data_IF_150502994716
#
_entry.id   IF_150502994716
#
_cell.length_a   1.000
_cell.length_b   1.000
_cell.length_c   1.000
_cell.angle_alpha   90.00
_cell.angle_beta   90.00
_cell.angle_gamma   90.00
#
_symmetry.space_group_name_H-M   'P 1'
#
loop_
_entity.id
_entity.type
_entity.pdbx_description
1 polymer ?
#
# COMPACT_ATOMS: atom_id res chain seq x y z
N UNK A 1 -11.95 6.17 4.50
CA UNK A 1 -11.56 5.59 3.52
C UNK A 1 -12.61 4.51 2.66
N UNK A 2 -13.95 3.81 3.38
CA UNK A 2 -14.51 2.92 3.10
C UNK A 2 -15.70 3.38 2.21
N UNK A 3 -15.85 4.67 2.00
CA UNK A 3 -17.03 5.28 0.80
C UNK A 3 -16.29 5.31 -0.49
N UNK A 4 -15.04 5.31 -0.08
CA UNK A 4 -14.38 5.71 -1.75
C UNK A 4 -14.32 4.53 -2.16
N UNK A 5 -14.35 3.11 -1.80
CA UNK A 5 -14.15 1.97 -2.38
C UNK A 5 -15.91 1.28 -2.82
N UNK A 6 -16.50 2.35 -2.48
CA UNK A 6 -18.40 1.99 -2.51
C UNK A 6 -18.53 2.48 -4.12
N UNK A 7 -17.70 3.62 -4.22
CA UNK A 7 -18.10 4.36 -5.40
C UNK A 7 -17.10 3.79 -6.28
N UNK A 8 -16.10 3.14 -6.50
CA UNK A 8 -15.17 2.41 -7.38
C UNK A 8 -15.75 0.95 -8.19
N UNK A 9 -16.66 0.48 -7.18
CA UNK A 9 -17.42 -0.88 -7.39
C UNK A 9 -18.19 -0.82 -7.87
N UNK A 10 -18.95 0.53 -8.44
CA UNK A 10 -19.76 1.01 -9.06
C UNK A 10 -19.74 0.92 -10.63
N UNK A 11 -20.27 -0.69 -11.11
CA UNK A 11 -20.13 -0.52 -12.61
C UNK A 11 -20.76 0.70 -13.77
N UNK A 12 -19.51 1.47 -14.74
CA UNK A 12 -20.47 2.08 -15.67
C UNK A 12 -22.01 1.61 -16.28
N UNK A 13 -22.88 2.03 -16.50
CA UNK A 13 -24.27 2.22 -16.73
C UNK A 13 -24.13 1.65 -18.27
N UNK A 14 -24.36 0.80 -18.88
CA UNK A 14 -24.14 1.39 -20.54
C UNK A 14 -25.43 1.93 -21.34
N UNK A 15 -25.41 2.59 -22.51
CA UNK A 15 -26.47 3.11 -23.14
C UNK A 15 -27.26 2.36 -24.43
N UNK A 16 -28.53 2.14 -23.61
CA UNK A 16 -29.78 1.63 -24.14
C UNK A 16 -30.89 2.42 -23.87
N UNK A 17 -31.28 2.77 -25.48
CA UNK A 17 -32.36 4.13 -25.33
C UNK A 17 -33.80 3.66 -24.82
N UNK A 18 -33.83 4.15 -23.76
CA UNK A 18 -35.23 4.46 -22.93
C UNK A 18 -34.93 5.54 -21.76
N UNK A 19 -36.05 6.58 -22.00
CA UNK A 19 -35.82 7.84 -20.86
C UNK A 19 -36.43 7.55 -19.42
N UNK A 20 -35.68 6.96 -18.45
CA UNK A 20 -35.78 7.67 -17.42
C UNK A 20 -34.01 7.51 -16.74
N UNK A 21 -32.81 7.01 -17.64
CA UNK A 21 -31.92 6.63 -17.30
C UNK A 21 -30.42 7.46 -17.52
N UNK A 22 -30.81 8.96 -18.18
CA UNK A 22 -30.44 10.13 -17.82
C UNK A 22 -29.57 10.68 -16.64
N UNK A 23 -30.50 10.57 -15.34
CA UNK A 23 -30.16 10.77 -13.86
C UNK A 23 -29.14 10.04 -13.44
N UNK A 24 -29.65 8.79 -13.58
CA UNK A 24 -28.93 8.12 -13.24
C UNK A 24 -27.18 7.84 -13.40
N UNK A 25 -26.90 8.26 -15.06
CA UNK A 25 -25.74 7.85 -15.61
C UNK A 25 -24.99 9.52 -14.97
N UNK A 26 -25.96 10.42 -15.22
CA UNK A 26 -25.54 11.45 -14.71
C UNK A 26 -25.01 11.62 -13.29
N UNK A 27 -25.62 10.99 -12.33
CA UNK A 27 -25.30 10.81 -10.93
C UNK A 27 -24.20 10.00 -10.94
N UNK A 28 -23.78 8.94 -11.72
CA UNK A 28 -22.41 7.98 -11.84
C UNK A 28 -21.61 8.85 -12.21
N UNK A 29 -21.34 9.96 -13.15
CA UNK A 29 -20.29 10.72 -13.79
C UNK A 29 -20.03 11.83 -12.69
N UNK A 30 -20.88 12.47 -11.95
CA UNK A 30 -20.66 13.29 -10.88
C UNK A 30 -20.02 12.39 -9.62
N UNK A 31 -20.55 11.31 -9.37
CA UNK A 31 -19.66 10.73 -8.44
C UNK A 31 -18.24 10.10 -8.75
N UNK A 32 -18.28 9.95 -10.03
CA UNK A 32 -16.82 8.83 -10.29
C UNK A 32 -16.24 10.61 -10.45
N UNK A 33 -16.44 11.59 -10.82
CA UNK A 33 -15.56 13.05 -10.87
C UNK A 33 -15.26 13.23 -9.31
N UNK A 34 -16.02 13.17 -8.64
CA UNK A 34 -16.10 13.33 -7.13
C UNK A 34 -14.66 12.67 -7.12
N UNK A 35 -14.99 11.16 -7.11
CA UNK A 35 -14.18 9.85 -6.91
C UNK A 35 -12.78 10.26 -6.83
N UNK A 36 -12.60 10.99 -8.17
CA UNK A 36 -11.17 10.82 -9.42
C UNK A 36 -10.35 12.48 -8.42
N UNK A 37 -11.43 13.52 -7.74
CA UNK A 37 -10.78 14.51 -8.12
C UNK A 37 -10.25 14.27 -6.18
N UNK A 38 -10.98 12.95 -5.62
CA UNK A 38 -10.50 12.46 -4.42
C UNK A 38 -9.10 11.72 -4.11
N UNK A 39 -9.14 10.66 -5.01
CA UNK A 39 -7.61 9.77 -5.26
C UNK A 39 -6.79 11.05 -5.52
N UNK A 40 -6.82 11.77 -6.68
CA UNK A 40 -5.82 12.70 -7.11
C UNK A 40 -5.40 13.34 -6.21
N UNK A 41 -6.30 14.63 -5.70
CA UNK A 41 -6.22 15.16 -4.60
C UNK A 41 -5.28 14.32 -3.05
N UNK A 42 -5.11 13.08 -3.12
CA UNK A 42 -4.12 12.39 -2.23
C UNK A 42 -2.60 11.95 -2.52
N UNK A 43 -2.63 12.46 -4.05
CA UNK A 43 -1.67 12.22 -4.71
C UNK A 43 0.12 13.58 -4.60
N UNK A 44 1.18 13.09 -4.58
CA UNK A 44 2.29 13.69 -4.62
C UNK A 44 2.09 15.06 -5.66
N UNK A 45 2.74 15.75 -6.03
CA UNK A 45 2.43 16.79 -6.85
C UNK A 45 2.94 15.95 -7.95
N UNK A 46 4.25 15.40 -7.99
CA UNK A 46 4.44 14.34 -8.98
C UNK A 46 3.90 13.80 -10.02
N UNK A 47 2.93 12.59 -8.95
CA UNK A 47 2.17 11.98 -9.58
C UNK A 47 1.17 12.00 -9.97
N UNK A 48 0.51 13.51 -9.62
CA UNK A 48 -0.79 14.19 -10.07
C UNK A 48 -0.33 14.15 -11.05
N UNK A 49 0.65 15.29 -11.88
CA UNK A 49 1.55 15.29 -13.01
C UNK A 49 1.14 14.36 -14.37
N UNK A 50 1.10 13.04 -13.64
CA UNK A 50 1.12 12.01 -14.74
C UNK A 50 -0.62 11.37 -14.64
N UNK A 51 -0.99 11.32 -13.44
CA UNK A 51 -2.21 10.40 -13.55
C UNK A 51 -3.35 11.75 -13.97
N UNK A 52 -3.55 13.14 -13.77
CA UNK A 52 -4.71 13.69 -13.64
C UNK A 52 -5.13 13.87 -15.25
N UNK A 53 -4.64 13.11 -16.21
CA UNK A 53 -5.40 12.70 -17.40
C UNK A 53 -6.96 12.65 -17.21
N UNK A 54 -7.82 13.32 -18.10
CA UNK A 54 -9.19 12.66 -17.97
C UNK A 54 -9.57 11.75 -18.35
N UNK A 55 -8.51 10.27 -19.61
CA UNK A 55 -8.96 10.23 -19.85
C UNK A 55 -8.93 8.52 -18.59
N UNK A 56 -8.76 8.91 -17.77
CA UNK A 56 -9.62 7.98 -16.17
C UNK A 56 -10.52 8.59 -15.89
N UNK A 57 -11.55 7.13 -15.59
CA UNK A 57 -12.21 7.07 -14.15
C UNK A 57 -11.73 6.54 -13.03
N UNK A 58 -12.64 7.13 -12.17
CA UNK A 58 -12.19 6.92 -11.00
C UNK A 58 -11.93 5.40 -10.43
N UNK A 59 -12.34 4.52 -10.94
CA UNK A 59 -11.90 2.52 -11.09
C UNK A 59 -10.79 2.58 -11.77
N UNK A 60 -10.74 2.86 -12.63
CA UNK A 60 -9.10 2.64 -13.59
C UNK A 60 -8.03 3.80 -13.09
N UNK A 61 -8.44 4.88 -12.82
CA UNK A 61 -7.03 5.64 -11.76
C UNK A 61 -6.85 4.47 -10.73
N UNK A 62 -7.31 4.12 -9.69
CA UNK A 62 -7.04 3.36 -8.28
C UNK A 62 -6.62 2.12 -8.84
N UNK A 63 -7.24 1.48 -9.43
CA UNK A 63 -6.86 0.43 -10.22
C UNK A 63 -5.59 0.48 -10.71
N UNK A 64 -4.87 1.33 -11.48
CA UNK A 64 -3.76 1.51 -11.85
C UNK A 64 -2.36 2.16 -10.77
N UNK A 65 -2.79 2.63 -10.37
CA UNK A 65 -1.93 2.97 -8.89
C UNK A 65 -1.73 2.13 -7.82
N UNK A 66 -2.71 1.12 -7.54
CA UNK A 66 -3.13 -0.23 -6.75
C UNK A 66 -1.92 -0.94 -7.29
N UNK A 67 -2.09 -1.54 -8.57
CA UNK A 67 -1.46 -2.45 -9.22
C UNK A 67 0.27 -2.13 -9.01
N UNK A 68 0.02 -0.40 -9.73
CA UNK A 68 1.89 -0.35 -9.37
C UNK A 68 2.53 0.05 -8.06
N UNK A 69 1.63 0.31 -7.35
CA UNK A 69 1.79 0.88 -5.43
C UNK A 69 1.62 -0.54 -4.72
N UNK A 70 0.63 -0.49 -5.14
CA UNK A 70 0.74 -2.00 -4.40
C UNK A 70 1.05 -3.10 -4.50
N UNK A 71 1.97 -3.62 -4.51
CA UNK A 71 2.72 -4.48 -5.03
C UNK A 71 2.59 -5.60 -3.95
N UNK A 72 2.55 -6.93 -3.49
CA UNK A 72 2.88 -7.39 -2.25
C UNK A 72 4.29 -7.19 -1.31
N UNK A 73 5.21 -7.58 -2.84
CA UNK A 73 6.85 -6.44 -2.20
C UNK A 73 6.56 -5.48 -1.21
N UNK A 74 5.84 -4.41 -1.81
CA UNK A 74 6.39 -3.06 -1.03
C UNK A 74 5.45 -3.03 0.21
N UNK A 75 3.84 -3.82 0.20
CA UNK A 75 3.71 -4.09 1.77
C UNK A 75 4.37 -4.54 2.74
N UNK A 76 5.40 -6.17 1.95
CA UNK A 76 6.13 -6.73 3.53
C UNK A 76 7.07 -5.70 3.59
N UNK A 77 7.88 -4.67 2.53
CA UNK A 77 9.19 -4.22 2.82
C UNK A 77 8.27 -2.73 3.95
N UNK A 78 7.68 -2.46 3.86
CA UNK A 78 7.05 -1.34 4.64
C UNK A 78 6.44 -1.93 5.80
N UNK A 79 6.19 -3.16 6.37
CA UNK A 79 5.78 -4.04 7.43
C UNK A 79 7.10 -4.35 8.12
N UNK A 80 7.67 -4.82 7.19
CA UNK A 80 8.47 -5.92 7.97
C UNK A 80 10.02 -4.93 8.51
N UNK A 81 10.40 -3.56 7.85
CA UNK A 81 11.44 -3.06 7.99
C UNK A 81 11.18 -2.33 8.82
N UNK A 82 10.14 -1.67 9.54
CA UNK A 82 9.79 -0.76 10.75
C UNK A 82 10.20 -1.92 11.59
N UNK A 83 9.24 -2.97 11.90
CA UNK A 83 9.50 -3.67 12.59
C UNK A 83 10.80 -4.30 12.60
N UNK A 84 11.79 -4.70 11.87
CA UNK A 84 13.08 -5.02 12.21
C UNK A 84 13.81 -3.53 13.20
N UNK A 85 13.87 -2.60 12.45
CA UNK A 85 14.13 -1.24 13.09
C UNK A 85 13.87 -1.07 14.72
N UNK A 86 12.72 -1.35 14.84
CA UNK A 86 12.14 -1.37 16.47
C UNK A 86 12.37 -2.72 17.13
N UNK A 87 13.04 -3.99 16.79
CA UNK A 87 13.15 -4.99 17.17
C UNK A 87 14.16 -4.40 18.58
N UNK A 88 13.90 -5.06 19.69
CA UNK A 88 14.88 -4.96 20.63
C UNK A 88 14.84 -6.46 21.60
N UNK A 89 15.83 -6.63 22.01
CA UNK A 89 16.50 -8.37 22.38
C UNK A 89 15.27 -7.53 24.03
N UNK A 90 13.97 -8.20 24.97
CA UNK A 90 13.86 -8.25 26.06
C UNK A 90 14.48 -9.56 26.80
N UNK A 91 15.16 -9.28 28.02
CA UNK A 91 15.52 -10.06 28.94
C UNK A 91 14.53 -11.23 29.23
N UNK A 92 13.44 -11.24 29.08
CA UNK A 92 12.35 -12.11 29.83
C UNK A 92 11.81 -13.53 28.28
N UNK A 93 12.39 -13.36 27.09
CA UNK A 93 12.79 -14.16 26.13
C UNK A 93 14.52 -15.03 26.29
N UNK A 94 14.34 -16.21 25.69
CA UNK A 94 15.33 -16.98 25.66
C UNK A 94 16.48 -16.45 24.59
N UNK A 95 17.56 -17.08 24.29
CA UNK A 95 18.35 -16.42 22.94
C UNK A 95 17.77 -16.75 22.04
N UNK A 96 17.59 -18.49 21.76
CA UNK A 96 17.03 -19.37 20.68
C UNK A 96 15.64 -18.33 20.49
N UNK A 97 14.55 -18.12 21.43
CA UNK A 97 13.18 -17.54 20.54
C UNK A 97 14.25 -16.17 19.71
N UNK A 98 15.10 -15.50 20.00
CA UNK A 98 15.71 -14.07 20.01
C UNK A 98 16.09 -14.28 18.60
N UNK A 99 17.10 -15.48 17.97
CA UNK A 99 17.56 -15.93 17.34
C UNK A 99 16.69 -16.09 16.27
N UNK A 100 15.92 -16.79 16.57
CA UNK A 100 14.42 -17.29 15.64
C UNK A 100 13.92 -16.02 14.57
N UNK A 101 13.43 -15.23 15.91
CA UNK A 101 12.78 -13.71 15.79
C UNK A 101 13.38 -13.11 14.49
N UNK A 102 15.01 -12.70 14.92
CA UNK A 102 15.59 -11.95 13.63
C UNK A 102 15.43 -12.40 12.80
N UNK A 103 15.75 -14.01 12.70
CA UNK A 103 16.19 -15.19 11.47
C UNK A 103 14.49 -14.76 10.37
N UNK A 104 13.43 -14.74 11.15
CA UNK A 104 12.11 -14.86 10.55
C UNK A 104 12.46 -13.43 9.74
N UNK A 105 12.56 -12.27 10.41
CA UNK A 105 12.66 -11.01 10.00
C UNK A 105 13.73 -10.99 8.90
N UNK A 106 14.73 -11.02 8.77
CA UNK A 106 15.50 -10.92 7.86
C UNK A 106 15.00 -11.97 6.42
N UNK A 107 14.88 -12.97 6.81
CA UNK A 107 14.19 -13.52 5.59
C UNK A 107 12.72 -13.40 4.85
N UNK A 108 11.75 -12.46 6.06
CA UNK A 108 10.72 -11.87 5.08
C UNK A 108 11.13 -10.76 4.64
N UNK A 109 12.15 -9.86 4.86
CA UNK A 109 12.97 -9.06 4.07
C UNK A 109 13.75 -9.48 2.99
N UNK A 110 14.12 -10.26 2.91
CA UNK A 110 14.58 -11.30 1.45
C UNK A 110 13.84 -11.53 0.72
N UNK A 111 12.70 -12.05 1.27
CA UNK A 111 11.48 -12.49 0.56
C UNK A 111 10.68 -11.14 -0.32
N UNK A 112 11.21 -10.03 0.42
CA UNK A 112 10.47 -8.80 -0.23
C UNK A 112 11.27 -8.22 -1.28
N UNK A 113 12.85 -9.09 -1.95
CA UNK A 113 13.75 -8.54 -2.55
C UNK A 113 15.04 -7.29 -1.74
N UNK A 114 14.31 -7.52 -0.10
CA UNK A 114 15.22 -6.25 0.46
C UNK A 114 16.53 -6.63 1.56
N UNK A 115 17.57 -7.76 0.67
CA UNK A 115 18.62 -7.76 1.11
C UNK A 115 19.50 -6.96 2.26
N UNK A 116 19.35 -7.69 3.37
CA UNK A 116 19.96 -6.77 4.05
C UNK A 116 21.85 -7.14 4.34
N UNK A 117 22.78 -6.62 4.10
CA UNK A 117 24.11 -6.47 4.22
C UNK A 117 24.46 -7.29 5.89
N UNK A 118 25.35 -8.29 5.65
CA UNK A 118 25.14 -9.12 6.99
C UNK A 118 26.17 -8.35 8.23
N UNK A 119 27.19 -7.50 7.24
CA UNK A 119 27.58 -6.10 8.49
C UNK A 119 26.70 -5.60 9.32
N UNK A 120 25.52 -5.21 8.93
CA UNK A 120 24.17 -4.29 9.20
C UNK A 120 23.63 -5.70 9.83
N UNK A 121 23.51 -6.57 9.45
CA UNK A 121 22.67 -7.89 10.41
C UNK A 121 23.20 -7.66 11.69
N UNK A 122 24.79 -7.96 11.75
CA UNK A 122 25.65 -8.36 12.96
C UNK A 122 25.91 -6.99 14.12
N UNK A 123 25.44 -5.97 13.19
CA UNK A 123 25.58 -4.98 14.19
C UNK A 123 24.41 -4.40 14.42
N UNK A 124 23.20 -4.37 14.29
CA UNK A 124 21.51 -4.61 14.42
C UNK A 124 21.71 -4.91 15.38
N UNK A 125 22.41 -7.22 15.12
CA UNK A 125 22.22 -8.07 16.34
C UNK A 125 22.72 -6.99 17.86
N UNK A 126 24.38 -6.56 17.48
CA UNK A 126 25.03 -6.45 18.83
C UNK A 126 24.20 -4.91 19.51
N UNK A 127 23.76 -4.67 19.41
CA UNK A 127 23.13 -2.95 19.06
C UNK A 127 22.08 -3.45 20.04
N UNK A 128 21.21 -4.58 19.62
CA UNK A 128 19.57 -4.93 20.42
C UNK A 128 20.03 -6.23 21.64
N UNK A 129 21.36 -6.32 21.86
CA UNK A 129 21.47 -6.80 23.49
C UNK A 129 20.98 -6.26 24.05
N UNK A 130 20.71 -6.61 25.87
CA UNK A 130 20.35 -5.79 26.48
C UNK A 130 21.72 -5.10 27.03
N UNK A 131 21.85 -4.05 27.33
CA UNK A 131 23.20 -3.89 27.90
C UNK A 131 22.92 -3.74 30.02
N UNK A 132 23.89 -4.32 29.98
CA UNK A 132 24.16 -5.67 31.17
C UNK A 132 24.23 -4.32 32.23
#
# INVERSE_FOLDING_TARGET
MKGILTVIQVTKPEPIDTNPRTTELTQWTKRDQISRVVILSALSNMLFDVYHSDSYTAKSLWYELDQKYNTEEQCLEMYFFPKFMRYQMVENMSVAERTNEIINLEHALADAEMKLLEKFLAMSIVENFPKS
#
